data_IF_482300398926
#
_entry.id   IF_482300398926
#
_cell.length_a   1.000
_cell.length_b   1.000
_cell.length_c   1.000
_cell.angle_alpha   90.00
_cell.angle_beta   90.00
_cell.angle_gamma   90.00
#
_symmetry.space_group_name_H-M   'P 1'
#
loop_
_entity.id
_entity.type
_entity.pdbx_description
1 polymer ?
#
# COMPACT_ATOMS: atom_id res chain seq x y z
N UNK A 1 2.79 -11.92 -70.21
CA UNK A 1 2.72 -11.16 -71.62
C UNK A 1 2.29 -10.14 -71.31
N UNK A 2 3.00 -9.20 -71.84
CA UNK A 2 1.87 -7.77 -72.44
C UNK A 2 1.83 -6.45 -71.28
N UNK A 3 2.67 -5.41 -71.04
CA UNK A 3 2.59 -4.34 -70.65
C UNK A 3 2.08 -3.52 -71.89
N UNK A 4 1.01 -2.30 -71.43
CA UNK A 4 1.79 -1.30 -72.29
C UNK A 4 1.99 0.05 -70.74
N UNK A 5 2.67 0.69 -70.99
CA UNK A 5 3.86 1.61 -71.81
C UNK A 5 2.94 2.61 -72.14
N UNK A 6 3.28 4.04 -71.37
CA UNK A 6 3.14 5.51 -71.99
C UNK A 6 4.19 6.23 -71.29
N UNK A 7 4.55 6.51 -72.35
CA UNK A 7 6.13 7.59 -72.49
C UNK A 7 5.67 8.98 -72.27
N UNK A 8 7.00 9.49 -71.49
CA UNK A 8 7.72 11.08 -72.19
C UNK A 8 6.23 12.28 -71.74
N UNK A 9 7.49 13.23 -71.52
CA UNK A 9 8.53 13.68 -71.14
C UNK A 9 9.48 14.58 -70.14
N UNK A 10 10.49 14.36 -70.26
CA UNK A 10 11.76 15.09 -69.51
C UNK A 10 11.15 16.85 -69.81
N UNK A 11 11.53 17.67 -68.87
CA UNK A 11 12.34 19.04 -69.23
C UNK A 11 13.89 18.92 -69.06
N UNK A 12 14.51 19.66 -70.17
CA UNK A 12 15.38 19.71 -70.23
C UNK A 12 16.23 20.98 -69.03
N UNK A 13 17.43 20.55 -68.72
CA UNK A 13 17.95 21.37 -67.35
C UNK A 13 19.13 21.92 -68.36
N UNK A 14 19.09 23.73 -68.30
CA UNK A 14 19.93 24.27 -69.21
C UNK A 14 21.27 24.59 -67.43
N UNK A 15 22.37 24.48 -67.75
CA UNK A 15 23.54 24.41 -66.53
C UNK A 15 23.01 26.16 -66.25
N UNK A 16 22.94 26.14 -64.98
CA UNK A 16 22.89 27.71 -64.34
C UNK A 16 24.28 28.10 -63.98
N UNK A 17 24.42 28.85 -63.92
CA UNK A 17 26.06 29.52 -63.43
C UNK A 17 26.29 29.67 -61.89
N UNK A 18 26.82 28.65 -61.92
CA UNK A 18 27.35 29.02 -60.43
C UNK A 18 27.79 30.37 -59.92
N UNK A 19 26.76 30.84 -58.75
CA UNK A 19 27.52 32.42 -58.63
C UNK A 19 25.97 32.93 -58.21
N UNK A 20 25.16 32.89 -57.50
CA UNK A 20 24.16 34.10 -56.76
C UNK A 20 22.93 33.44 -56.75
N UNK A 21 22.86 31.78 -55.51
CA UNK A 21 21.96 30.81 -55.25
C UNK A 21 22.15 30.85 -53.43
N UNK A 22 23.23 31.69 -52.76
CA UNK A 22 23.10 31.18 -51.37
C UNK A 22 22.27 31.55 -50.43
N UNK A 23 21.69 32.73 -50.73
CA UNK A 23 20.38 33.61 -49.90
C UNK A 23 19.52 33.20 -49.91
N UNK A 24 18.73 32.26 -51.00
CA UNK A 24 17.73 32.02 -51.31
C UNK A 24 16.91 30.66 -50.82
N UNK A 25 17.82 30.32 -50.91
CA UNK A 25 17.99 28.82 -50.36
C UNK A 25 17.95 28.74 -48.97
N UNK A 26 18.98 29.73 -48.08
CA UNK A 26 18.56 29.56 -46.91
C UNK A 26 17.62 30.34 -46.11
N UNK A 27 16.78 31.00 -46.62
CA UNK A 27 15.52 31.16 -46.20
C UNK A 27 14.22 30.89 -46.48
N UNK A 28 14.48 30.38 -47.51
CA UNK A 28 13.53 28.97 -48.04
C UNK A 28 13.31 28.02 -47.07
N UNK A 29 14.48 27.55 -46.42
CA UNK A 29 15.01 26.30 -45.42
C UNK A 29 14.24 26.88 -44.15
N UNK A 30 14.95 28.27 -43.74
CA UNK A 30 14.18 28.90 -42.43
C UNK A 30 12.90 29.04 -42.77
N UNK A 31 12.06 29.38 -43.48
CA UNK A 31 10.66 29.56 -43.61
C UNK A 31 9.94 28.02 -43.66
N UNK A 32 10.07 26.76 -44.21
CA UNK A 32 9.45 25.74 -44.06
C UNK A 32 9.95 24.77 -42.96
N UNK A 33 11.31 25.40 -41.79
CA UNK A 33 11.57 24.76 -40.55
C UNK A 33 10.29 25.63 -39.48
N UNK A 34 10.04 26.77 -39.56
CA UNK A 34 8.91 27.35 -38.59
C UNK A 34 7.42 27.18 -39.12
N UNK A 35 7.63 26.83 -39.98
CA UNK A 35 5.85 26.59 -40.70
C UNK A 35 5.68 24.99 -39.83
N UNK A 36 6.76 24.30 -39.95
CA UNK A 36 6.59 22.41 -39.25
C UNK A 36 6.33 23.01 -38.29
N UNK A 37 7.19 23.70 -37.52
CA UNK A 37 7.51 24.25 -35.91
C UNK A 37 5.59 24.73 -35.41
N UNK A 38 5.23 25.55 -35.96
CA UNK A 38 4.23 26.73 -35.90
C UNK A 38 2.85 25.48 -35.74
N UNK A 39 2.73 24.42 -37.14
CA UNK A 39 1.44 23.55 -37.33
C UNK A 39 1.55 22.60 -35.63
N UNK A 40 2.94 22.04 -35.58
CA UNK A 40 2.77 21.17 -34.96
C UNK A 40 2.56 21.26 -32.83
N UNK A 41 2.61 22.99 -33.01
CA UNK A 41 2.15 23.76 -31.54
C UNK A 41 0.56 23.68 -31.91
N UNK A 42 -0.35 23.93 -32.98
CA UNK A 42 -1.66 24.00 -32.79
C UNK A 42 -2.19 22.43 -33.25
N UNK A 43 -2.19 21.77 -33.75
CA UNK A 43 -2.73 20.78 -34.15
C UNK A 43 -2.68 19.29 -32.85
N UNK A 44 -1.93 19.13 -31.77
CA UNK A 44 -2.29 18.33 -30.67
C UNK A 44 -3.10 18.39 -29.73
N UNK A 45 -4.24 19.64 -29.83
CA UNK A 45 -5.26 19.85 -29.12
C UNK A 45 -6.68 19.27 -29.32
N UNK A 46 -6.64 18.40 -30.30
CA UNK A 46 -8.10 17.69 -30.71
C UNK A 46 -7.74 15.86 -30.46
N UNK A 47 -7.84 15.08 -29.03
CA UNK A 47 -8.16 13.80 -29.59
C UNK A 47 -8.91 13.15 -27.85
N UNK A 48 -9.58 12.34 -27.89
CA UNK A 48 -11.07 12.26 -27.45
C UNK A 48 -11.02 11.77 -26.30
N UNK A 49 -12.70 12.62 -25.88
CA UNK A 49 -13.43 11.43 -24.49
C UNK A 49 -13.34 10.11 -24.69
N UNK A 50 -12.68 9.56 -23.74
CA UNK A 50 -13.34 8.05 -23.19
C UNK A 50 -14.46 8.06 -22.89
N UNK A 51 -15.11 7.39 -23.26
CA UNK A 51 -16.96 6.99 -22.50
C UNK A 51 -16.53 6.43 -21.62
N UNK A 52 -17.58 6.70 -20.79
CA UNK A 52 -17.94 6.43 -19.40
C UNK A 52 -17.87 4.88 -19.42
N UNK A 53 -16.66 4.41 -18.33
CA UNK A 53 -17.24 2.62 -17.82
C UNK A 53 -18.28 2.37 -16.90
N UNK A 54 -19.06 1.28 -17.07
CA UNK A 54 -20.06 1.06 -15.93
C UNK A 54 -19.45 1.01 -14.32
N UNK A 55 -20.41 1.28 -13.53
CA UNK A 55 -20.29 1.21 -12.56
C UNK A 55 -19.98 -0.14 -11.83
N UNK A 56 -19.31 -1.05 -11.06
CA UNK A 56 -18.57 -1.65 -10.43
C UNK A 56 -19.50 -1.68 -8.79
N UNK A 57 -19.98 -3.20 -8.64
CA UNK A 57 -20.67 -3.29 -7.35
C UNK A 57 -20.04 -3.16 -6.07
N UNK A 58 -21.07 -2.19 -5.41
CA UNK A 58 -20.49 -1.60 -4.17
C UNK A 58 -20.26 -3.23 -3.16
N UNK A 59 -19.35 -3.14 -2.32
CA UNK A 59 -19.11 -4.05 -0.88
C UNK A 59 -20.05 -3.00 0.38
N UNK A 60 -20.40 -3.89 1.58
CA UNK A 60 -21.06 -3.33 2.32
C UNK A 60 -20.33 -2.69 3.47
N UNK A 61 -20.46 -1.45 3.94
CA UNK A 61 -19.64 -0.51 3.90
C UNK A 61 -20.03 -0.50 6.18
N UNK A 62 -18.97 -1.39 6.27
CA UNK A 62 -18.29 -0.99 7.73
C UNK A 62 -17.19 -1.70 8.12
N UNK A 63 -16.63 -0.75 9.47
CA UNK A 63 -15.50 -0.94 9.32
C UNK A 63 -13.95 -0.27 9.05
N UNK A 64 -14.00 0.98 9.17
CA UNK A 64 -12.60 1.49 9.08
C UNK A 64 -12.40 2.39 10.08
N UNK A 65 -11.55 1.71 11.68
CA UNK A 65 -10.80 2.92 11.81
C UNK A 65 -9.45 2.65 12.74
N UNK A 66 -8.36 3.75 12.52
CA UNK A 66 -7.23 3.85 12.90
C UNK A 66 -6.16 2.98 13.28
N UNK A 67 -5.09 2.81 12.64
CA UNK A 67 -3.84 2.18 13.16
C UNK A 67 -2.62 3.51 13.56
N UNK A 68 -2.10 3.10 14.68
CA UNK A 68 -0.45 4.56 15.14
C UNK A 68 0.26 2.82 14.81
N UNK A 69 1.72 3.65 14.33
CA UNK A 69 2.92 2.72 13.64
C UNK A 69 3.88 1.98 15.01
N UNK A 70 4.88 1.20 14.33
CA UNK A 70 5.63 0.43 15.40
C UNK A 70 7.04 0.97 14.85
N UNK A 71 8.08 1.47 16.01
CA UNK A 71 9.42 1.44 15.46
C UNK A 71 9.91 0.26 15.99
N UNK A 72 11.02 0.11 15.45
CA UNK A 72 12.57 -1.86 15.56
C UNK A 72 13.40 -1.12 16.68
N UNK A 73 13.32 -2.00 17.56
CA UNK A 73 14.76 -1.85 18.45
C UNK A 73 15.13 -3.46 18.35
N UNK A 74 16.89 -3.66 18.87
CA UNK A 74 17.58 -4.89 18.20
C UNK A 74 18.02 -4.91 19.42
N UNK A 75 18.33 -6.37 19.98
CA UNK A 75 19.50 -6.46 20.98
C UNK A 75 19.94 -8.03 21.49
N UNK A 76 20.79 -8.36 21.55
CA UNK A 76 20.99 -9.65 21.53
C UNK A 76 21.59 -9.41 22.93
N UNK A 77 21.60 -11.17 23.53
CA UNK A 77 22.40 -12.01 24.67
C UNK A 77 22.88 -11.40 26.08
N UNK A 78 22.09 -11.28 27.26
CA UNK A 78 23.04 -12.44 27.70
C UNK A 78 23.13 -12.00 29.98
N UNK A 79 22.45 -13.61 30.10
CA UNK A 79 23.15 -13.48 31.51
C UNK A 79 22.10 -13.40 32.74
N UNK A 80 22.15 -14.46 33.28
CA UNK A 80 21.99 -14.97 34.69
C UNK A 80 21.26 -13.98 35.93
N UNK A 81 20.09 -15.48 36.20
CA UNK A 81 19.29 -15.53 37.87
C UNK A 81 19.36 -14.77 38.76
N UNK A 82 18.08 -14.20 38.62
CA UNK A 82 16.98 -14.30 39.85
C UNK A 82 16.07 -13.39 39.54
N UNK A 83 14.88 -14.10 39.88
CA UNK A 83 13.50 -13.09 39.59
C UNK A 83 13.01 -11.72 40.30
N UNK A 84 13.23 -11.02 39.52
CA UNK A 84 12.49 -9.45 39.89
C UNK A 84 10.78 -9.65 39.58
N UNK A 85 10.10 -8.66 40.62
CA UNK A 85 8.75 -8.81 40.29
C UNK A 85 8.58 -7.99 39.07
N UNK A 86 7.81 -8.59 37.89
CA UNK A 86 7.40 -7.68 37.12
C UNK A 86 6.76 -6.43 36.89
N UNK A 87 7.57 -5.22 36.55
CA UNK A 87 6.85 -4.10 36.50
C UNK A 87 5.95 -3.94 35.03
N UNK A 88 4.94 -3.45 35.17
CA UNK A 88 3.41 -3.23 34.10
C UNK A 88 4.73 -2.04 33.18
N UNK A 89 4.48 -2.46 31.73
CA UNK A 89 4.56 -1.60 31.07
C UNK A 89 2.99 -1.69 30.02
N UNK A 90 2.72 -0.53 29.85
CA UNK A 90 1.54 0.02 29.14
C UNK A 90 1.08 -1.27 27.96
N UNK A 91 -0.04 -2.20 28.45
CA UNK A 91 -0.71 -3.10 27.77
C UNK A 91 -2.10 -1.54 26.81
N UNK A 92 -1.92 -1.77 25.84
CA UNK A 92 -2.59 -0.93 24.69
C UNK A 92 -4.30 -1.26 24.92
N UNK A 93 -4.86 -1.27 25.93
CA UNK A 93 -6.32 -1.49 26.25
C UNK A 93 -7.49 -0.89 25.23
N UNK A 94 -7.92 -2.02 24.71
CA UNK A 94 -9.03 -1.36 24.22
C UNK A 94 -10.10 -1.51 25.28
N UNK A 95 -10.86 -0.37 25.36
CA UNK A 95 -11.87 -0.08 26.86
C UNK A 95 -13.51 0.67 25.83
N UNK A 96 -14.11 -1.11 26.01
CA UNK A 96 -15.32 -1.18 25.39
C UNK A 96 -16.64 -1.53 26.90
N UNK A 97 -17.72 -0.43 27.51
CA UNK A 97 -18.20 -0.97 28.20
C UNK A 97 -19.43 -1.27 27.47
N UNK A 98 -20.56 -2.10 27.85
CA UNK A 98 -21.98 -2.53 27.26
C UNK A 98 -22.87 -2.82 28.22
N UNK A 99 -24.67 -2.04 28.70
CA UNK A 99 -24.88 -2.99 29.53
C UNK A 99 -26.04 -3.97 29.12
N UNK A 100 -26.24 -4.75 29.95
CA UNK A 100 -27.75 -5.57 29.82
C UNK A 100 -28.34 -6.41 29.11
N UNK A 101 -27.50 -6.65 27.53
CA UNK A 101 -27.94 -7.30 26.78
C UNK A 101 -26.81 -8.55 26.48
N UNK A 102 -27.03 -9.95 25.97
CA UNK A 102 -25.97 -10.72 25.94
C UNK A 102 -25.48 -9.80 24.93
N UNK A 103 -23.83 -9.39 25.52
CA UNK A 103 -22.81 -8.60 24.85
C UNK A 103 -22.02 -9.43 24.00
N UNK A 104 -21.77 -9.05 23.13
CA UNK A 104 -20.64 -10.02 22.09
C UNK A 104 -19.58 -9.06 22.15
N UNK A 105 -18.50 -9.46 22.61
CA UNK A 105 -17.40 -8.86 22.70
C UNK A 105 -16.16 -9.70 21.48
N UNK A 106 -15.40 -8.70 20.51
CA UNK A 106 -14.93 -9.15 19.42
C UNK A 106 -12.94 -8.66 20.13
N UNK A 107 -12.27 -9.48 19.90
CA UNK A 107 -11.41 -8.98 20.57
C UNK A 107 -10.32 -9.47 18.95
N UNK A 108 -10.07 -8.27 18.12
CA UNK A 108 -8.62 -8.29 17.36
C UNK A 108 -7.62 -8.60 17.91
N UNK A 109 -7.23 -9.77 17.74
CA UNK A 109 -5.78 -10.38 17.94
C UNK A 109 -5.38 -9.93 19.13
N UNK A 110 -5.87 -10.49 20.32
CA UNK A 110 -5.47 -10.27 21.57
C UNK A 110 -3.61 -10.42 21.63
N UNK A 111 -2.72 -10.30 22.32
CA UNK A 111 -1.17 -10.41 22.02
C UNK A 111 -1.07 -11.94 22.85
N UNK A 112 -0.12 -12.54 22.32
CA UNK A 112 0.67 -13.69 22.88
C UNK A 112 1.21 -13.42 24.34
N UNK A 113 0.84 -14.01 25.22
CA UNK A 113 1.22 -13.74 26.28
C UNK A 113 2.03 -14.60 27.04
N UNK A 114 1.65 -15.92 26.66
CA UNK A 114 2.93 -17.54 26.60
C UNK A 114 3.03 -18.57 25.52
N UNK A 115 3.98 -18.54 25.55
CA UNK A 115 4.32 -19.77 24.65
C UNK A 115 4.90 -20.95 24.97
N UNK A 116 4.20 -22.20 25.29
CA UNK A 116 5.10 -23.61 25.70
C UNK A 116 5.09 -24.30 24.15
N UNK A 117 6.60 -24.79 23.92
CA UNK A 117 6.70 -25.68 22.56
C UNK A 117 6.90 -26.40 23.29
N UNK A 118 6.80 -28.07 22.24
CA UNK A 118 6.21 -29.53 22.67
C UNK A 118 7.56 -30.09 21.22
N UNK A 119 7.48 -31.19 21.07
CA UNK A 119 8.31 -31.57 19.88
C UNK A 119 7.66 -31.46 18.49
N UNK A 120 5.89 -31.58 19.12
CA UNK A 120 5.38 -31.87 17.64
C UNK A 120 4.19 -30.19 17.45
N UNK A 121 4.02 -29.77 18.33
CA UNK A 121 3.26 -28.87 18.68
C UNK A 121 3.83 -27.57 19.62
N UNK A 122 2.89 -26.32 19.49
CA UNK A 122 2.82 -25.51 20.38
C UNK A 122 1.78 -25.12 21.21
N UNK A 123 1.92 -24.61 22.61
CA UNK A 123 0.67 -24.04 23.13
C UNK A 123 0.87 -22.70 23.85
N UNK A 124 0.00 -21.61 22.59
CA UNK A 124 -0.05 -20.56 22.94
C UNK A 124 -1.53 -20.24 23.50
N UNK A 125 -0.95 -19.39 25.01
CA UNK A 125 -1.74 -18.90 25.57
C UNK A 125 -1.85 -16.87 24.94
N UNK A 126 -3.01 -16.54 24.88
CA UNK A 126 -3.28 -15.40 25.04
C UNK A 126 -3.87 -14.10 25.90
N UNK A 127 -4.26 -13.03 26.18
CA UNK A 127 -4.70 -12.78 27.33
C UNK A 127 -5.31 -11.62 26.94
N UNK A 128 -7.32 -11.23 27.42
CA UNK A 128 -8.16 -10.62 27.31
C UNK A 128 -8.60 -9.72 28.39
N UNK A 129 -8.41 -8.75 28.58
CA UNK A 129 -9.31 -8.19 29.86
C UNK A 129 -10.34 -7.10 28.92
N UNK A 130 -11.22 -7.35 29.75
CA UNK A 130 -12.86 -6.76 29.73
C UNK A 130 -13.23 -6.36 30.90
N UNK A 131 -14.12 -5.24 30.50
CA UNK A 131 -14.92 -4.87 31.67
C UNK A 131 -16.87 -5.03 31.34
N UNK A 132 -17.20 -5.61 32.48
CA UNK A 132 -18.71 -6.57 32.28
C UNK A 132 -19.09 -5.36 32.74
N UNK A 133 -20.31 -4.71 32.02
CA UNK A 133 -21.03 -3.53 32.70
C UNK A 133 -21.83 -3.97 34.11
N UNK A 134 -22.56 -5.00 33.95
CA UNK A 134 -24.04 -5.33 34.37
C UNK A 134 -23.31 -7.54 35.10
N UNK A 135 -24.29 -7.50 35.64
CA UNK A 135 -24.49 -9.34 36.36
C UNK A 135 -24.90 -9.67 34.86
N UNK A 136 -24.88 -10.69 34.31
CA UNK A 136 -24.95 -11.36 33.50
C UNK A 136 -24.41 -12.69 32.64
N UNK A 137 -24.42 -12.66 31.71
CA UNK A 137 -23.81 -13.66 30.75
C UNK A 137 -23.16 -13.19 29.14
N UNK A 138 -21.83 -13.01 28.67
CA UNK A 138 -21.22 -12.43 28.17
C UNK A 138 -20.61 -13.08 26.99
N UNK A 139 -20.76 -13.20 25.72
CA UNK A 139 -20.13 -14.13 24.75
C UNK A 139 -18.98 -13.14 24.58
N UNK A 140 -17.63 -13.75 24.95
CA UNK A 140 -16.10 -13.16 24.34
C UNK A 140 -15.29 -14.08 22.61
N UNK A 141 -15.69 -13.28 21.97
CA UNK A 141 -14.65 -14.11 20.73
C UNK A 141 -13.22 -13.68 20.93
N UNK A 142 -12.72 -14.53 20.72
CA UNK A 142 -10.97 -14.13 20.25
C UNK A 142 -10.89 -14.44 19.20
N UNK A 143 -11.17 -14.12 18.45
CA UNK A 143 -10.73 -13.76 16.57
C UNK A 143 -9.20 -14.23 16.43
N UNK A 144 -8.93 -14.12 14.83
CA UNK A 144 -7.65 -14.71 14.62
C UNK A 144 -6.49 -15.36 15.05
N UNK A 145 -7.30 -16.53 15.47
CA UNK A 145 -6.68 -17.65 15.79
C UNK A 145 -5.88 -18.72 14.74
N UNK A 146 -4.83 -19.16 14.82
CA UNK A 146 -4.14 -20.20 13.66
C UNK A 146 -5.39 -21.16 12.79
N UNK A 147 -4.93 -21.29 12.12
CA UNK A 147 -5.68 -22.46 10.85
C UNK A 147 -5.36 -23.61 11.50
N UNK A 148 -4.01 -23.64 11.88
CA UNK A 148 -3.10 -24.29 12.37
C UNK A 148 -3.58 -25.36 13.93
N UNK A 149 -4.40 -24.22 14.65
CA UNK A 149 -5.03 -25.08 15.93
C UNK A 149 -5.80 -26.06 16.13
N UNK A 150 -5.29 -26.97 16.74
CA UNK A 150 -5.75 -28.43 17.17
C UNK A 150 -7.22 -28.03 17.63
N UNK A 151 -7.99 -29.41 17.36
CA UNK A 151 -9.01 -29.37 18.20
C UNK A 151 -9.50 -29.67 19.26
N UNK A 152 -10.62 -29.22 19.92
CA UNK A 152 -10.59 -29.34 20.94
C UNK A 152 -9.83 -28.76 22.27
N UNK A 153 -8.73 -27.85 21.61
CA UNK A 153 -7.30 -27.62 22.52
C UNK A 153 -7.44 -26.12 23.40
N UNK A 154 -8.45 -25.63 23.10
CA UNK A 154 -9.25 -24.53 23.64
C UNK A 154 -9.32 -24.68 24.80
N UNK A 155 -8.86 -24.00 25.80
CA UNK A 155 -9.03 -23.82 27.31
C UNK A 155 -9.12 -22.37 27.36
N UNK A 156 -9.90 -21.72 28.64
CA UNK A 156 -10.50 -20.44 28.89
C UNK A 156 -10.16 -20.34 30.02
N UNK A 157 -9.29 -19.73 31.06
CA UNK A 157 -9.32 -19.13 32.44
C UNK A 157 -10.01 -18.02 32.71
N UNK A 158 -10.95 -18.05 33.80
CA UNK A 158 -11.33 -16.55 33.73
C UNK A 158 -10.89 -16.27 35.10
N UNK A 159 -10.46 -15.08 35.65
CA UNK A 159 -10.36 -14.08 37.01
C UNK A 159 -10.95 -12.88 36.93
N UNK A 160 -11.88 -12.39 38.33
CA UNK A 160 -12.25 -11.03 37.96
C UNK A 160 -11.61 -10.29 39.46
N UNK A 161 -11.34 -8.86 39.22
CA UNK A 161 -11.06 -8.24 39.90
C UNK A 161 -12.40 -7.78 40.91
N UNK A 162 -11.54 -7.29 42.26
CA UNK A 162 -12.45 -6.92 43.57
C UNK A 162 -13.57 -7.90 44.21
N UNK A 163 -13.39 -8.85 44.02
CA UNK A 163 -14.29 -10.09 44.65
C UNK A 163 -15.92 -10.46 44.04
N UNK A 164 -15.31 -9.90 42.94
CA UNK A 164 -16.65 -10.51 41.97
C UNK A 164 -16.37 -11.60 41.53
N UNK A 165 -17.97 -12.58 41.63
CA UNK A 165 -17.51 -13.73 40.57
C UNK A 165 -17.53 -13.88 38.96
N UNK A 166 -16.68 -14.49 38.50
CA UNK A 166 -16.91 -14.68 36.92
C UNK A 166 -16.75 -16.08 36.73
N UNK A 167 -17.78 -16.88 36.19
CA UNK A 167 -17.79 -18.59 35.54
C UNK A 167 -17.54 -18.42 34.06
N UNK A 168 -16.87 -19.00 33.70
CA UNK A 168 -16.82 -19.62 32.16
C UNK A 168 -17.91 -21.24 32.31
N UNK A 169 -18.35 -20.40 31.53
CA UNK A 169 -19.99 -21.51 31.48
C UNK A 169 -19.50 -22.46 29.77
N UNK A 170 -18.97 -21.84 29.00
CA UNK A 170 -19.04 -22.85 27.97
C UNK A 170 -17.52 -21.74 27.07
N UNK A 171 -17.05 -23.12 26.32
CA UNK A 171 -16.41 -22.58 25.42
C UNK A 171 -16.32 -23.70 24.07
N UNK A 172 -16.73 -22.86 22.68
CA UNK A 172 -16.56 -23.41 21.37
C UNK A 172 -15.61 -22.52 20.76
N UNK A 173 -15.94 -23.75 20.20
CA UNK A 173 -14.66 -23.41 19.02
C UNK A 173 -14.75 -23.37 17.50
N UNK A 174 -14.95 -22.21 17.39
CA UNK A 174 -15.38 -22.20 15.49
C UNK A 174 -14.00 -22.25 14.68
N UNK A 175 -13.87 -23.96 14.49
CA UNK A 175 -13.07 -23.66 13.42
C UNK A 175 -13.70 -23.08 11.96
N UNK A 176 -13.01 -22.42 11.27
CA UNK A 176 -13.56 -21.88 9.77
C UNK A 176 -12.58 -23.50 9.21
N UNK A 177 -13.15 -24.61 9.07
CA UNK A 177 -12.29 -25.54 8.38
C UNK A 177 -11.90 -24.67 6.95
N UNK A 178 -10.85 -25.03 6.78
CA UNK A 178 -10.24 -23.95 5.36
C UNK A 178 -11.41 -23.70 4.51
N UNK A 179 -11.46 -22.11 4.01
CA UNK A 179 -12.38 -21.98 3.10
C UNK A 179 -13.06 -22.94 2.22
N UNK A 180 -14.27 -23.60 2.34
CA UNK A 180 -14.77 -24.39 1.33
C UNK A 180 -13.83 -24.72 0.36
N UNK A 181 -13.31 -25.09 -0.52
CA UNK A 181 -12.61 -25.11 -1.48
C UNK A 181 -13.15 -24.08 -2.73
N UNK A 182 -14.32 -24.00 -2.85
CA UNK A 182 -14.93 -23.10 -3.62
C UNK A 182 -15.10 -21.26 -3.19
N UNK A 183 -14.98 -21.15 -1.75
CA UNK A 183 -15.11 -19.72 -1.02
C UNK A 183 -13.29 -19.22 -1.13
N UNK A 184 -12.35 -19.70 -1.48
CA UNK A 184 -10.85 -18.85 -1.33
C UNK A 184 -10.89 -18.29 -2.77
N UNK A 185 -11.45 -19.40 -3.91
CA UNK A 185 -11.23 -18.82 -5.40
C UNK A 185 -11.92 -17.03 -5.45
N UNK A 186 -13.12 -17.18 -4.90
CA UNK A 186 -13.78 -15.30 -5.35
C UNK A 186 -12.70 -14.46 -4.13
N UNK A 187 -12.86 -15.01 -3.14
CA UNK A 187 -11.90 -13.82 -2.41
C UNK A 187 -10.57 -13.45 -2.58
N UNK A 188 -9.31 -14.83 -3.51
CA UNK A 188 -8.23 -14.37 -4.44
C UNK A 188 -8.38 -13.83 -5.52
N UNK A 189 -9.63 -14.07 -6.46
CA UNK A 189 -10.42 -13.25 -7.48
C UNK A 189 -10.74 -12.09 -7.65
N UNK A 190 -11.31 -11.64 -5.92
CA UNK A 190 -11.59 -9.82 -5.89
C UNK A 190 -10.17 -9.86 -5.33
N UNK A 191 -9.48 -10.24 -4.87
CA UNK A 191 -7.87 -9.44 -4.63
C UNK A 191 -7.05 -9.26 -6.01
N UNK A 192 -7.14 -10.02 -6.53
CA UNK A 192 -6.66 -10.24 -7.94
C UNK A 192 -7.02 -9.05 -8.56
N UNK A 193 -8.58 -8.92 -8.50
CA UNK A 193 -9.44 -7.50 -9.45
C UNK A 193 -8.77 -6.26 -8.67
N UNK A 194 -8.75 -6.36 -7.06
CA UNK A 194 -8.35 -5.14 -6.44
C UNK A 194 -6.88 -4.42 -7.02
N UNK A 195 -5.88 -6.10 -7.23
CA UNK A 195 -4.65 -5.55 -7.56
C UNK A 195 -4.37 -4.70 -8.48
N UNK A 196 -5.21 -5.39 -9.79
CA UNK A 196 -5.60 -4.84 -11.00
C UNK A 196 -5.89 -3.66 -11.32
N UNK A 197 -6.88 -3.29 -10.72
CA UNK A 197 -7.50 -2.19 -10.25
C UNK A 197 -6.51 -1.10 -9.37
N UNK A 198 -5.62 -1.52 -8.65
CA UNK A 198 -4.17 0.18 -8.37
C UNK A 198 -3.74 0.09 -9.44
N UNK A 199 -3.53 -1.05 -9.65
CA UNK A 199 -2.31 -0.88 -11.02
C UNK A 199 -2.50 0.44 -11.86
N UNK A 200 -4.01 -0.25 -12.88
CA UNK A 200 -4.56 0.94 -13.35
C UNK A 200 -3.97 2.01 -12.92
N UNK A 201 -4.93 2.59 -11.55
CA UNK A 201 -5.05 3.43 -11.12
C UNK A 201 -3.36 3.97 -10.40
N UNK A 202 -2.52 3.09 -10.58
CA UNK A 202 -1.25 4.25 -10.44
C UNK A 202 -0.57 4.28 -11.71
N UNK A 203 -1.15 3.52 -12.47
CA UNK A 203 -0.86 4.34 -14.42
C UNK A 203 -1.30 5.52 -14.71
N UNK A 204 -2.35 5.50 -14.32
CA UNK A 204 -2.99 6.98 -14.60
C UNK A 204 -2.92 8.16 -13.81
N UNK A 205 -2.17 8.00 -12.21
CA UNK A 205 -1.28 8.86 -11.55
C UNK A 205 -0.18 9.34 -12.83
N UNK A 206 0.75 8.29 -12.93
CA UNK A 206 2.23 8.56 -13.69
C UNK A 206 1.98 9.25 -14.60
N UNK A 207 0.73 8.95 -15.86
CA UNK A 207 0.29 9.63 -16.37
C UNK A 207 -0.08 11.09 -16.55
N UNK A 208 -0.74 11.33 -15.65
CA UNK A 208 -0.65 12.44 -14.94
C UNK A 208 0.29 13.60 -14.57
N UNK A 209 0.86 13.09 -13.37
CA UNK A 209 2.49 13.70 -13.50
C UNK A 209 3.49 13.46 -14.34
N UNK A 210 3.07 13.05 -15.81
CA UNK A 210 4.14 12.79 -16.69
C UNK A 210 3.63 13.99 -17.95
N UNK A 211 2.15 14.67 -17.80
CA UNK A 211 1.52 15.41 -18.14
C UNK A 211 1.84 16.60 -17.37
N UNK A 212 1.90 17.08 -16.70
CA UNK A 212 1.98 18.29 -15.64
C UNK A 212 3.36 18.21 -15.97
N UNK A 213 4.99 17.12 -15.88
CA UNK A 213 5.86 17.56 -15.85
C UNK A 213 6.37 18.05 -17.38
N UNK A 214 6.01 17.69 -18.33
CA UNK A 214 6.22 18.49 -19.76
C UNK A 214 5.32 19.64 -19.48
N UNK A 215 4.26 20.04 -19.03
CA UNK A 215 3.57 21.45 -19.54
C UNK A 215 4.87 22.54 -18.43
N UNK A 216 5.14 21.81 -17.00
CA UNK A 216 5.77 22.38 -16.62
C UNK A 216 7.38 23.08 -17.17
N UNK A 217 8.29 22.04 -17.32
CA UNK A 217 9.48 22.23 -18.80
C UNK A 217 9.00 22.96 -19.94
N UNK A 218 7.65 23.08 -20.24
CA UNK A 218 7.12 24.53 -21.27
C UNK A 218 7.38 26.08 -20.64
N UNK A 219 6.52 25.94 -19.53
CA UNK A 219 6.36 26.84 -18.81
C UNK A 219 7.64 27.55 -18.27
N UNK A 220 8.83 26.67 -17.86
CA UNK A 220 10.52 27.42 -17.81
C UNK A 220 10.89 27.62 -18.46
N UNK A 221 10.70 27.06 -19.76
CA UNK A 221 11.62 27.41 -21.19
C UNK A 221 11.41 28.51 -21.56
N UNK A 222 9.45 29.14 -21.65
CA UNK A 222 9.20 30.72 -21.86
C UNK A 222 9.91 31.29 -20.79
N UNK A 223 9.52 30.69 -19.61
CA UNK A 223 10.91 31.64 -18.71
C UNK A 223 12.26 32.13 -18.78
N UNK A 224 12.70 31.23 -18.96
CA UNK A 224 14.16 31.28 -19.54
C UNK A 224 14.23 31.87 -20.86
N UNK A 225 13.44 32.24 -21.88
CA UNK A 225 13.28 32.82 -22.99
C UNK A 225 12.93 34.42 -22.89
N UNK A 226 12.10 34.52 -21.38
CA UNK A 226 11.61 35.39 -21.42
C UNK A 226 12.31 36.79 -20.77
N UNK A 227 13.71 35.76 -19.88
CA UNK A 227 14.40 36.08 -18.88
C UNK A 227 15.70 37.03 -19.38
N UNK A 228 15.89 35.92 -20.92
CA UNK A 228 16.20 36.34 -21.74
C UNK A 228 16.52 37.49 -22.45
N UNK A 229 15.24 37.73 -22.91
CA UNK A 229 14.95 38.68 -24.09
C UNK A 229 15.09 39.88 -23.15
N UNK A 230 14.70 40.07 -21.87
CA UNK A 230 14.84 41.69 -20.58
C UNK A 230 16.19 41.67 -20.31
N UNK A 231 17.06 40.77 -20.60
CA UNK A 231 18.59 41.10 -20.51
C UNK A 231 19.15 41.04 -21.53
N UNK A 232 18.86 41.36 -22.74
CA UNK A 232 19.77 41.48 -24.27
C UNK A 232 19.50 42.69 -24.42
N UNK A 233 20.63 43.20 -23.81
CA UNK A 233 20.64 44.94 -24.57
C UNK A 233 21.91 44.86 -25.83
N UNK A 234 21.50 44.39 -26.73
CA UNK A 234 22.22 44.74 -28.10
C UNK A 234 22.55 43.68 -29.08
N UNK A 235 23.17 42.56 -28.67
CA UNK A 235 23.87 41.93 -29.76
C UNK A 235 22.80 40.69 -29.65
N UNK A 236 22.09 39.86 -29.66
CA UNK A 236 21.66 38.35 -29.68
C UNK A 236 20.42 38.50 -30.83
N UNK A 237 20.99 37.76 -31.94
CA UNK A 237 20.38 36.88 -33.31
C UNK A 237 18.93 36.14 -32.71
N UNK A 238 18.70 35.70 -32.03
CA UNK A 238 17.94 34.99 -30.93
C UNK A 238 16.54 35.99 -31.18
N UNK A 239 16.85 37.63 -30.26
CA UNK A 239 16.08 38.70 -30.66
C UNK A 239 15.42 39.26 -31.65
N UNK A 240 16.34 39.28 -32.67
CA UNK A 240 16.10 39.27 -34.38
C UNK A 240 14.83 38.82 -34.78
N UNK A 241 15.14 37.50 -34.97
CA UNK A 241 14.39 36.37 -34.94
C UNK A 241 13.03 36.22 -34.30
N UNK A 242 12.87 36.88 -33.25
CA UNK A 242 11.15 36.56 -32.02
C UNK A 242 10.76 37.74 -32.63
N UNK A 243 11.49 39.06 -32.90
CA UNK A 243 10.71 40.56 -33.07
C UNK A 243 10.35 40.57 -34.44
N UNK A 244 10.85 39.47 -35.28
CA UNK A 244 10.60 39.70 -37.13
C UNK A 244 9.36 39.42 -36.97
N UNK A 245 8.49 38.78 -35.76
CA UNK A 245 6.93 38.28 -35.90
C UNK A 245 6.17 38.87 -35.29
N UNK A 246 7.10 40.34 -34.45
CA UNK A 246 5.89 40.80 -33.44
C UNK A 246 6.40 42.27 -33.92
N UNK A 247 4.97 43.48 -34.43
CA UNK A 247 5.69 44.63 -34.48
C UNK A 247 5.78 45.65 -33.40
N UNK A 248 5.81 45.39 -32.39
CA UNK A 248 5.44 46.38 -30.87
C UNK A 248 5.80 45.34 -29.85
N UNK A 249 7.12 46.08 -29.11
CA UNK A 249 7.25 45.17 -27.64
C UNK A 249 5.73 45.08 -26.83
N UNK A 250 4.77 45.79 -27.19
CA UNK A 250 3.51 45.38 -26.09
C UNK A 250 3.12 43.93 -26.85
N UNK A 251 3.17 43.88 -28.47
CA UNK A 251 2.37 42.51 -28.27
C UNK A 251 3.74 41.50 -28.30
N UNK A 252 4.82 41.48 -27.77
CA UNK A 252 5.46 40.26 -26.97
C UNK A 252 4.80 40.17 -25.54
N UNK A 253 4.85 41.36 -24.82
CA UNK A 253 4.13 41.09 -23.61
C UNK A 253 2.51 40.32 -23.67
N UNK A 254 2.34 40.99 -24.83
CA UNK A 254 0.74 40.68 -24.29
C UNK A 254 0.86 38.99 -24.61
N UNK A 255 1.41 39.01 -25.88
CA UNK A 255 1.58 37.46 -26.18
C UNK A 255 2.26 36.47 -24.84
N UNK A 256 3.04 36.44 -24.10
CA UNK A 256 3.95 36.41 -23.05
C UNK A 256 3.08 36.16 -21.74
N UNK A 257 2.06 37.42 -21.63
CA UNK A 257 1.05 37.26 -20.66
C UNK A 257 0.11 35.99 -21.02
N UNK A 258 -0.51 35.95 -22.22
CA UNK A 258 -1.41 34.94 -22.48
C UNK A 258 -1.09 33.63 -22.55
N UNK A 259 0.44 33.29 -22.89
CA UNK A 259 0.99 32.11 -22.77
C UNK A 259 1.22 31.57 -21.01
N UNK A 260 1.42 32.84 -20.15
CA UNK A 260 1.55 33.06 -18.74
C UNK A 260 -0.03 32.17 -18.43
N UNK A 261 -0.91 32.45 -18.65
CA UNK A 261 -2.55 32.47 -18.25
C UNK A 261 -2.95 31.10 -18.90
N UNK A 262 -2.23 30.78 -20.28
CA UNK A 262 -2.69 28.91 -20.44
C UNK A 262 -1.92 27.97 -19.61
N UNK A 263 -0.61 28.19 -19.67
CA UNK A 263 0.64 27.81 -18.59
C UNK A 263 -0.18 27.58 -17.10
N UNK A 264 -0.92 28.33 -16.65
CA UNK A 264 -1.60 28.29 -15.28
C UNK A 264 -2.69 27.70 -15.31
N UNK A 265 -3.73 28.01 -16.28
CA UNK A 265 -4.74 27.21 -16.50
C UNK A 265 -4.71 25.71 -16.93
N UNK A 266 -3.31 25.04 -17.76
CA UNK A 266 -2.97 23.64 -17.82
C UNK A 266 -2.60 23.37 -16.79
N UNK A 267 -1.59 23.84 -15.73
CA UNK A 267 -0.99 23.87 -14.60
C UNK A 267 -2.07 23.25 -13.42
N UNK A 268 -3.19 24.14 -13.57
CA UNK A 268 -4.19 23.85 -12.47
C UNK A 268 -5.28 22.84 -12.81
N UNK A 269 -5.14 22.56 -13.84
CA UNK A 269 -5.88 21.49 -14.45
C UNK A 269 -5.55 20.08 -14.38
N UNK A 270 -4.41 20.20 -14.61
CA UNK A 270 -3.27 18.78 -14.48
C UNK A 270 -2.91 18.73 -13.07
N UNK A 271 -3.07 19.61 -12.19
CA UNK A 271 -2.90 19.49 -10.87
C UNK A 271 -3.92 18.40 -10.12
N UNK A 272 -5.49 19.08 -10.74
CA UNK A 272 -6.66 18.64 -10.20
C UNK A 272 -6.90 17.36 -10.72
N UNK A 273 -6.29 16.96 -11.97
CA UNK A 273 -6.47 15.85 -12.34
C UNK A 273 -5.47 14.72 -11.71
N UNK A 274 -4.13 15.03 -11.33
CA UNK A 274 -3.24 13.82 -10.66
C UNK A 274 -3.58 14.44 -8.90
N UNK A 275 -4.38 14.91 -8.48
CA UNK A 275 -5.02 15.04 -7.14
C UNK A 275 -6.37 13.71 -6.97
N UNK A 276 -7.20 13.70 -8.20
CA UNK A 276 -8.07 12.84 -7.92
C UNK A 276 -7.52 11.62 -8.86
N UNK A 277 -6.87 11.35 -9.50
CA UNK A 277 -5.90 9.99 -9.51
C UNK A 277 -5.58 9.81 -8.41
N UNK A 278 -4.66 9.97 -7.08
CA UNK A 278 -4.22 10.20 -6.33
C UNK A 278 -5.09 9.48 -5.29
N UNK A 279 -6.06 10.25 -4.96
CA UNK A 279 -7.22 10.00 -5.04
C UNK A 279 -7.78 8.38 -5.02
N UNK A 280 -8.23 8.34 -5.81
CA UNK A 280 -8.76 7.15 -6.50
C UNK A 280 -7.60 5.80 -6.03
N UNK A 281 -6.22 6.26 -6.64
CA UNK A 281 -5.21 5.23 -5.83
C UNK A 281 -5.03 4.96 -4.91
N UNK A 282 -5.10 5.82 -4.01
CA UNK A 282 -5.51 5.64 -1.98
C UNK A 282 -6.63 4.89 -2.10
N UNK A 283 -8.02 5.08 -2.47
CA UNK A 283 -9.08 4.52 -2.47
C UNK A 283 -8.87 2.77 -2.43
N UNK A 284 -8.15 2.48 -3.86
CA UNK A 284 -7.74 1.50 -4.07
C UNK A 284 -6.95 0.45 -3.39
N UNK A 285 -6.19 1.13 -3.33
CA UNK A 285 -5.27 0.95 -1.64
C UNK A 285 -5.53 0.18 -0.94
N UNK A 286 -6.70 1.03 0.16
CA UNK A 286 -7.05 0.91 0.81
C UNK A 286 -8.32 -0.71 0.53
N UNK A 287 -8.83 -0.36 -0.55
CA UNK A 287 -9.51 -1.97 -0.96
C UNK A 287 -8.90 -3.38 -0.84
N UNK A 288 -7.44 -2.85 -1.67
CA UNK A 288 -6.31 -4.11 -1.67
C UNK A 288 -6.18 -4.49 -0.06
N UNK A 289 -5.65 -3.76 0.72
CA UNK A 289 -5.64 -4.06 2.17
C UNK A 289 -6.89 -4.90 2.84
N UNK A 290 -8.23 -4.09 2.64
CA UNK A 290 -9.40 -4.87 3.11
C UNK A 290 -9.27 -5.81 3.01
N UNK A 291 -8.97 -6.31 1.12
CA UNK A 291 -9.29 -7.82 0.85
C UNK A 291 -7.99 -8.90 1.52
N UNK A 292 -7.17 -8.26 1.00
CA UNK A 292 -5.88 -9.10 1.99
C UNK A 292 -6.47 -9.41 3.62
N UNK A 293 -7.04 -8.62 4.04
CA UNK A 293 -7.54 -9.09 5.19
C UNK A 293 -8.75 -9.86 5.64
N UNK A 294 -9.32 -9.56 4.44
CA UNK A 294 -10.49 -10.63 4.26
C UNK A 294 -10.22 -11.95 4.05
N UNK A 295 -9.30 -12.10 3.39
CA UNK A 295 -8.10 -13.28 2.99
C UNK A 295 -8.01 -13.98 3.96
N UNK A 296 -7.22 -13.20 4.60
CA UNK A 296 -6.41 -13.56 5.93
C UNK A 296 -7.38 -13.74 7.29
N UNK A 297 -8.62 -13.03 7.16
CA UNK A 297 -9.73 -13.99 8.17
C UNK A 297 -10.43 -14.98 7.75
N UNK A 298 -10.86 -15.71 6.68
CA UNK A 298 -11.35 -16.28 5.85
C UNK A 298 -10.51 -18.10 6.52
N UNK A 299 -9.06 -17.73 6.19
CA UNK A 299 -8.47 -19.10 6.96
C UNK A 299 -8.69 -19.31 8.44
N UNK A 300 -8.68 -18.33 9.50
CA UNK A 300 -8.31 -18.43 10.94
C UNK A 300 -9.72 -18.85 11.52
N UNK A 301 -9.41 -20.06 12.75
CA UNK A 301 -10.46 -20.10 13.63
C UNK A 301 -10.53 -18.97 14.38
N UNK A 302 -11.80 -19.46 15.41
CA UNK A 302 -11.78 -18.66 16.56
C UNK A 302 -12.69 -19.43 17.29
N UNK A 303 -12.29 -18.68 18.64
CA UNK A 303 -12.64 -19.16 20.41
C UNK A 303 -13.76 -18.48 20.86
N UNK A 304 -14.97 -18.67 21.13
CA UNK A 304 -15.75 -17.88 21.70
C UNK A 304 -16.02 -18.56 23.35
N UNK A 305 -15.70 -18.17 24.53
CA UNK A 305 -15.90 -18.19 26.11
C UNK A 305 -17.21 -17.82 26.28
N UNK A 306 -18.18 -18.09 26.48
CA UNK A 306 -19.51 -17.93 27.16
C UNK A 306 -18.98 -17.95 29.05
N UNK A 307 -19.25 -16.18 29.77
CA UNK A 307 -18.87 -16.13 30.73
C UNK A 307 -19.95 -15.26 31.70
N UNK A 308 -20.19 -16.03 32.38
CA UNK A 308 -21.29 -15.26 33.34
C UNK A 308 -20.55 -14.07 34.56
N UNK A 309 -21.09 -13.31 35.13
CA UNK A 309 -20.34 -12.35 36.08
C UNK A 309 -22.08 -12.17 37.01
N UNK A 310 -21.26 -11.67 38.13
CA UNK A 310 -22.36 -11.52 39.17
C UNK A 310 -22.95 -10.04 39.59
N UNK A 311 -22.39 -9.54 38.88
CA UNK A 311 -21.95 -8.00 38.99
C UNK A 311 -21.55 -7.13 37.89
N UNK A 312 -20.81 -5.82 37.93
CA UNK A 312 -20.31 -4.98 37.56
C UNK A 312 -18.57 -5.16 37.75
N UNK A 313 -17.88 -5.82 36.59
CA UNK A 313 -16.29 -6.17 37.08
C UNK A 313 -15.08 -6.01 35.58
N UNK A 314 -14.01 -5.74 36.28
CA UNK A 314 -13.04 -6.44 34.85
C UNK A 314 -12.64 -7.93 35.17
N UNK A 315 -12.73 -8.52 34.06
CA UNK A 315 -12.62 -10.27 33.77
C UNK A 315 -11.34 -10.00 33.22
N UNK A 316 -10.46 -10.58 33.62
CA UNK A 316 -9.47 -11.27 32.99
C UNK A 316 -9.39 -12.47 32.33
N UNK A 317 -9.35 -12.89 31.24
CA UNK A 317 -9.54 -14.11 30.46
C UNK A 317 -8.42 -14.62 30.17
N UNK A 318 -7.27 -15.62 30.35
CA UNK A 318 -6.30 -16.45 29.18
C UNK A 318 -7.16 -17.51 28.25
N UNK A 319 -7.12 -17.14 27.10
CA UNK A 319 -7.15 -18.20 26.14
C UNK A 319 -6.16 -19.20 25.68
N UNK A 320 -5.90 -20.19 26.04
CA UNK A 320 -4.91 -21.07 25.90
C UNK A 320 -5.31 -22.12 24.70
N UNK A 321 -4.41 -22.54 23.85
CA UNK A 321 -5.26 -23.36 22.54
C UNK A 321 -3.86 -23.74 22.02
N UNK A 322 -4.08 -25.39 21.79
CA UNK A 322 -2.82 -25.59 20.66
C UNK A 322 -2.95 -25.59 19.25
N UNK A 323 -1.44 -25.00 18.61
CA UNK A 323 -1.09 -25.34 17.23
C UNK A 323 -0.12 -26.40 16.68
N UNK A 324 -0.76 -26.36 15.50
CA UNK A 324 0.36 -27.86 14.99
C UNK A 324 1.15 -26.81 13.84
N UNK A 325 2.18 -27.57 13.81
CA UNK A 325 3.32 -27.01 12.25
C UNK A 325 4.66 -26.01 13.50
N UNK A 326 4.48 -26.06 14.74
CA UNK A 326 5.94 -25.46 15.45
C UNK A 326 6.37 -27.13 16.15
N UNK A 327 7.84 -27.01 15.64
CA UNK A 327 8.39 -27.79 16.46
C UNK A 327 9.46 -27.64 18.00
N UNK A 328 10.03 -28.17 18.77
CA UNK A 328 11.18 -27.78 19.17
C UNK A 328 11.54 -29.37 19.55
N UNK A 329 13.28 -29.13 19.36
CA UNK A 329 14.40 -30.48 19.19
C UNK A 329 15.69 -29.63 20.07
N UNK A 330 16.11 -30.42 21.41
CA UNK A 330 17.36 -30.22 21.98
C UNK A 330 18.42 -30.25 21.01
N UNK A 331 19.09 -29.64 21.06
CA UNK A 331 20.48 -29.89 20.39
C UNK A 331 21.99 -29.50 21.38
N UNK A 332 22.68 -30.56 21.58
CA UNK A 332 23.78 -30.57 22.39
C UNK A 332 25.12 -30.88 21.47
N UNK A 333 26.47 -29.95 22.10
CA UNK A 333 27.38 -29.97 21.42
C UNK A 333 28.01 -30.00 22.54
N UNK A 334 28.82 -31.15 22.24
CA UNK A 334 29.85 -32.28 22.90
C UNK A 334 31.58 -31.55 22.16
N UNK A 335 32.07 -30.41 23.47
CA UNK A 335 33.65 -30.05 23.21
C UNK A 335 34.33 -31.17 23.98
N UNK A 336 34.97 -31.51 23.86
CA UNK A 336 36.55 -32.31 24.80
C UNK A 336 36.89 -31.23 25.06
N UNK A 337 37.21 -31.24 26.15
CA UNK A 337 38.59 -30.28 27.13
C UNK A 337 39.58 -31.25 27.39
N UNK A 338 40.96 -30.25 26.37
CA UNK A 338 42.06 -30.73 27.04
C UNK A 338 42.63 -32.36 26.16
N UNK A 339 44.08 -32.15 25.88
CA UNK A 339 44.77 -33.44 24.94
C UNK A 339 44.54 -35.34 25.50
N UNK A 340 44.03 -35.10 26.64
CA UNK A 340 44.05 -35.67 27.42
C UNK A 340 42.28 -36.45 27.89
N UNK A 341 41.29 -35.74 26.79
CA UNK A 341 40.05 -35.95 27.54
C UNK A 341 39.59 -36.40 29.12
N UNK A 342 39.60 -35.54 29.48
CA UNK A 342 39.59 -35.69 31.46
C UNK A 342 38.49 -35.07 31.51
N UNK A 343 37.81 -33.79 30.50
CA UNK A 343 36.37 -33.48 30.65
C UNK A 343 35.35 -33.30 29.46
N UNK A 344 34.51 -32.98 29.72
CA UNK A 344 33.64 -32.75 28.28
C UNK A 344 32.64 -31.52 28.98
N UNK A 345 32.87 -30.41 27.92
CA UNK A 345 31.80 -29.69 27.91
C UNK A 345 30.33 -29.72 27.12
N UNK A 346 29.33 -29.75 27.78
CA UNK A 346 28.17 -29.87 27.00
C UNK A 346 27.18 -28.73 26.68
N UNK A 347 27.33 -28.42 25.59
CA UNK A 347 26.51 -26.84 26.03
C UNK A 347 24.82 -27.54 24.95
N UNK A 348 24.02 -26.89 25.95
CA UNK A 348 22.79 -27.42 25.50
C UNK A 348 22.14 -26.20 24.70
N UNK A 349 21.85 -26.67 23.50
CA UNK A 349 21.04 -25.28 22.47
C UNK A 349 19.52 -26.18 22.09
N UNK A 350 18.70 -25.31 21.77
CA UNK A 350 17.21 -25.51 20.66
C UNK A 350 17.20 -25.09 19.60
N UNK A 351 16.82 -26.16 18.59
CA UNK A 351 16.06 -26.22 17.41
C UNK A 351 14.43 -25.60 17.86
N UNK A 352 14.06 -23.88 17.00
CA UNK A 352 12.33 -23.92 17.02
C UNK A 352 12.70 -23.92 15.59
N UNK A 353 11.28 -24.53 14.90
CA UNK A 353 11.26 -24.03 14.05
C UNK A 353 9.59 -23.91 13.85
N UNK A 354 8.62 -22.76 13.40
CA UNK A 354 7.78 -22.65 13.50
C UNK A 354 6.75 -22.08 12.32
N UNK A 355 5.85 -22.43 12.01
CA UNK A 355 4.79 -22.47 10.79
C UNK A 355 3.39 -22.56 11.48
N UNK A 356 2.78 -21.56 12.26
CA UNK A 356 1.78 -21.47 12.84
C UNK A 356 1.12 -20.15 12.74
N UNK A 357 1.19 -19.56 11.62
CA UNK A 357 1.09 -17.74 11.32
C UNK A 357 0.50 -17.33 12.73
N UNK A 358 0.67 -17.34 13.92
CA UNK A 358 1.27 -17.09 15.55
C UNK A 358 2.05 -15.90 15.40
N UNK A 359 2.21 -14.57 15.99
CA UNK A 359 2.87 -13.60 16.32
C UNK A 359 3.64 -14.20 18.03
N UNK A 360 4.51 -14.57 17.60
CA UNK A 360 5.66 -14.76 19.03
C UNK A 360 6.77 -15.54 19.09
#
# INVERSE_FOLDING_TARGET
AALPSATSPTPGWAPVRRGDMAPALARAFACATACVLAVALVTSLAAPTPALAAPAPSLPEELVQRSPARASANINSAAARAWPPVTSAPSSTAQASVSGEAAFFTTGGAPTSRVVLYADRAEVTRAVELRAAAAGQVAVTLWNVSAAMLGQSARVEGSAVGGAKAMVVGVTERRRSGVPAGAAPPLREALRAAEAALAAAEGSLEDANARLARVKRRVALADEVAERMVGATGENAAFERLTSKFTTLEEVFAWADEQATHATDATSKLKAEAASAAELRNARKAAVDAARRALEQAGRSAITALIETDRSTTVRLLFTYQVSRSSWKPVYDLLLDGAAAESVHVSYGAVITQSTDEDW
#
